data_IF_183069651853
#
_entry.id   IF_183069651853
#
_cell.length_a   1.000
_cell.length_b   1.000
_cell.length_c   1.000
_cell.angle_alpha   90.00
_cell.angle_beta   90.00
_cell.angle_gamma   90.00
#
_symmetry.space_group_name_H-M   'P 1'
#
loop_
_entity.id
_entity.type
_entity.pdbx_description
1 polymer ?
#
# COMPACT_ATOMS: atom_id res chain seq x y z
N UNK A 1 9.28 -34.52 -61.32
CA UNK A 1 9.36 -35.67 -60.69
C UNK A 1 8.91 -35.32 -58.69
N UNK A 2 8.93 -36.78 -57.67
CA UNK A 2 8.20 -36.31 -56.69
C UNK A 2 9.40 -35.84 -55.68
N UNK A 3 9.60 -35.23 -54.90
CA UNK A 3 9.38 -35.43 -52.99
C UNK A 3 8.84 -34.35 -52.19
N UNK A 4 8.37 -34.62 -51.41
CA UNK A 4 7.62 -34.16 -50.14
C UNK A 4 8.23 -34.44 -48.69
N UNK A 5 9.03 -33.39 -48.07
CA UNK A 5 9.72 -34.08 -46.97
C UNK A 5 8.42 -33.04 -45.39
N UNK A 6 8.31 -34.32 -44.78
CA UNK A 6 7.29 -33.97 -43.31
C UNK A 6 8.44 -33.41 -42.67
N UNK A 7 7.51 -32.11 -41.86
CA UNK A 7 7.72 -31.50 -40.85
C UNK A 7 7.29 -32.31 -39.66
N UNK A 8 8.20 -33.39 -38.55
CA UNK A 8 7.63 -33.36 -37.44
C UNK A 8 7.64 -32.58 -36.49
N UNK A 9 6.07 -32.09 -36.27
CA UNK A 9 6.15 -31.32 -34.89
C UNK A 9 5.71 -32.34 -33.90
N UNK A 10 6.99 -32.23 -32.76
CA UNK A 10 7.15 -32.52 -31.79
C UNK A 10 6.01 -31.23 -30.86
N UNK A 11 5.01 -32.19 -29.82
CA UNK A 11 4.10 -31.27 -29.30
C UNK A 11 4.75 -31.54 -27.78
N UNK A 12 5.01 -30.34 -27.49
CA UNK A 12 5.56 -30.70 -26.05
C UNK A 12 4.03 -29.85 -25.17
N UNK A 13 3.46 -30.91 -24.12
CA UNK A 13 2.47 -30.87 -23.67
C UNK A 13 3.00 -30.29 -22.46
N UNK A 14 2.63 -28.93 -22.24
CA UNK A 14 2.40 -28.41 -21.06
C UNK A 14 1.65 -28.71 -20.18
N UNK A 15 1.91 -29.06 -18.81
CA UNK A 15 1.35 -29.42 -17.90
C UNK A 15 1.37 -28.18 -17.06
N UNK A 16 0.26 -27.63 -17.51
CA UNK A 16 -0.70 -25.84 -16.51
C UNK A 16 -0.68 -27.15 -14.96
N UNK A 17 0.31 -26.71 -13.93
CA UNK A 17 0.23 -26.63 -12.12
C UNK A 17 -0.50 -25.58 -12.38
N UNK A 18 -2.06 -26.05 -12.27
CA UNK A 18 -3.07 -25.21 -11.23
C UNK A 18 -3.02 -25.26 -10.37
N UNK A 19 -2.03 -23.61 -9.64
CA UNK A 19 -1.77 -23.71 -8.96
C UNK A 19 -2.96 -22.73 -7.79
N UNK A 20 -3.34 -23.37 -7.00
CA UNK A 20 -4.34 -22.76 -6.35
C UNK A 20 -4.16 -20.93 -6.07
N UNK A 21 -4.31 -20.08 -6.61
CA UNK A 21 -4.42 -18.94 -6.16
C UNK A 21 -5.16 -18.99 -4.91
N UNK A 22 -4.53 -18.51 -3.44
CA UNK A 22 -5.48 -18.07 -2.56
C UNK A 22 -6.41 -17.14 -2.66
N UNK A 23 -7.75 -17.57 -2.52
CA UNK A 23 -9.03 -16.35 -2.51
C UNK A 23 -8.33 -15.00 -1.93
N UNK A 24 -8.56 -14.23 -3.01
CA UNK A 24 -8.10 -12.87 -2.50
C UNK A 24 -8.44 -12.25 -1.06
N UNK A 25 -7.42 -12.37 -0.36
CA UNK A 25 -8.12 -12.24 1.20
C UNK A 25 -9.33 -11.22 0.97
N UNK A 26 -10.10 -11.50 1.47
CA UNK A 26 -11.74 -10.17 1.57
C UNK A 26 -11.09 -9.05 2.38
N UNK A 27 -11.02 -7.46 1.52
CA UNK A 27 -10.31 -7.13 2.62
C UNK A 27 -10.77 -6.40 3.28
N UNK A 28 -10.39 -7.00 4.36
CA UNK A 28 -10.90 -6.34 5.97
C UNK A 28 -11.15 -5.13 6.16
N UNK A 29 -12.67 -4.45 6.28
CA UNK A 29 -12.46 -2.71 6.70
C UNK A 29 -12.11 -2.19 7.50
N UNK A 30 -11.87 -3.42 8.20
CA UNK A 30 -10.82 -3.19 9.69
C UNK A 30 -9.06 -2.49 9.91
N UNK A 31 -8.67 -3.27 8.53
CA UNK A 31 -7.53 -3.07 7.73
C UNK A 31 -7.26 -1.52 7.52
N UNK A 32 -6.52 -0.63 8.53
CA UNK A 32 -5.89 0.35 7.88
C UNK A 32 -4.96 0.40 7.87
N UNK A 33 -4.15 1.00 6.83
CA UNK A 33 -2.54 1.16 6.48
C UNK A 33 -2.17 2.86 6.30
N UNK A 34 -1.48 3.65 7.01
CA UNK A 34 -1.22 4.94 7.24
C UNK A 34 0.34 4.97 6.08
N UNK A 35 0.63 5.60 5.83
CA UNK A 35 1.70 5.60 5.16
C UNK A 35 2.31 7.11 5.05
N UNK A 36 3.76 7.58 4.64
CA UNK A 36 4.24 8.58 4.92
C UNK A 36 4.91 8.20 3.51
N UNK A 37 5.11 9.68 2.60
CA UNK A 37 5.42 9.30 1.21
C UNK A 37 6.34 10.20 0.82
N UNK A 38 7.37 9.84 0.16
CA UNK A 38 8.80 10.51 0.06
C UNK A 38 10.18 10.44 0.64
N UNK A 39 11.22 10.99 0.38
CA UNK A 39 12.43 10.73 0.58
C UNK A 39 12.83 11.58 1.96
N UNK A 40 13.81 11.33 2.67
CA UNK A 40 14.38 12.16 3.63
C UNK A 40 14.05 11.43 5.09
N UNK A 41 14.04 12.49 6.05
CA UNK A 41 13.36 11.92 7.52
C UNK A 41 12.01 13.04 7.58
N UNK A 42 11.32 12.52 8.20
CA UNK A 42 9.86 12.49 9.23
C UNK A 42 10.32 13.47 10.43
N UNK A 43 10.29 14.68 10.58
CA UNK A 43 10.31 15.03 12.30
C UNK A 43 9.27 14.37 13.32
N UNK A 44 8.18 14.39 12.70
CA UNK A 44 7.17 13.81 13.65
C UNK A 44 5.95 13.17 12.25
N UNK A 45 5.74 11.82 12.85
CA UNK A 45 4.22 10.76 12.57
C UNK A 45 3.18 10.96 13.57
N UNK A 46 2.32 11.42 13.57
CA UNK A 46 1.02 10.96 14.09
C UNK A 46 -0.07 10.51 13.41
N UNK A 47 -0.55 9.63 14.04
CA UNK A 47 -1.89 8.66 13.05
C UNK A 47 -2.98 9.20 14.20
N UNK A 48 -4.04 8.57 13.88
CA UNK A 48 -5.56 8.13 14.59
C UNK A 48 -6.02 7.27 13.96
N UNK A 49 -6.35 6.72 14.77
CA UNK A 49 -6.91 6.30 16.11
C UNK A 49 -4.98 6.37 16.47
N UNK A 50 -4.86 7.34 17.95
CA UNK A 50 -3.43 7.52 18.53
C UNK A 50 -2.79 5.97 18.70
N UNK A 51 -1.56 5.65 18.16
CA UNK A 51 -0.89 4.78 19.39
C UNK A 51 0.17 5.42 19.45
N UNK A 52 1.57 5.84 18.98
CA UNK A 52 2.52 6.77 19.62
C UNK A 52 2.33 7.85 18.56
N UNK A 53 3.19 8.93 18.95
CA UNK A 53 3.98 9.99 17.83
C UNK A 53 5.17 9.16 17.52
N UNK A 54 5.21 9.13 16.46
CA UNK A 54 6.97 8.61 15.85
C UNK A 54 7.70 9.61 15.95
N UNK A 55 9.32 9.53 15.98
CA UNK A 55 9.90 10.70 15.88
C UNK A 55 11.33 10.35 14.77
N UNK A 56 11.98 11.63 13.85
CA UNK A 56 12.85 11.09 13.36
C UNK A 56 12.99 9.67 12.48
N UNK A 57 12.03 9.43 11.64
CA UNK A 57 11.69 8.38 10.79
C UNK A 57 11.72 8.69 9.50
N UNK A 58 13.10 8.03 8.87
CA UNK A 58 13.30 7.41 7.49
C UNK A 58 11.64 7.35 6.84
N UNK A 59 11.61 8.33 5.52
CA UNK A 59 10.88 7.64 4.85
C UNK A 59 10.87 7.10 3.37
N UNK A 60 10.14 6.48 2.65
CA UNK A 60 8.90 6.22 3.40
C UNK A 60 8.65 5.42 4.77
N UNK A 61 8.02 5.96 5.59
CA UNK A 61 7.10 5.13 6.67
C UNK A 61 5.95 4.50 6.45
N UNK A 62 5.67 3.64 6.88
CA UNK A 62 4.00 2.81 6.76
C UNK A 62 3.46 2.62 8.32
N UNK A 63 2.16 1.85 8.95
CA UNK A 63 1.78 1.82 10.21
C UNK A 63 0.67 0.92 9.81
N UNK A 64 0.45 -0.38 10.15
CA UNK A 64 -0.84 -1.31 9.89
C UNK A 64 -1.57 -1.04 11.24
N UNK A 65 -2.49 -0.81 11.38
CA UNK A 65 -3.63 -1.24 12.54
C UNK A 65 -4.96 -1.73 12.15
N UNK A 66 -5.76 -2.60 12.97
CA UNK A 66 -6.84 -2.81 13.03
C UNK A 66 -7.64 -2.13 13.74
N UNK A 67 -8.74 -1.15 13.08
CA UNK A 67 -9.25 -0.64 13.78
C UNK A 67 -11.13 -1.61 13.69
N UNK A 68 -11.44 -1.43 14.87
CA UNK A 68 -12.38 -1.56 15.26
C UNK A 68 -13.79 -0.97 14.63
N UNK A 69 -15.16 -1.48 14.90
CA UNK A 69 -16.55 -0.89 13.93
C UNK A 69 -16.67 0.19 14.33
N UNK A 70 -16.54 0.89 15.70
CA UNK A 70 -17.03 2.32 16.03
C UNK A 70 -15.73 3.42 15.86
N UNK A 71 -14.71 3.06 15.30
CA UNK A 71 -13.68 3.61 14.85
C UNK A 71 -14.25 4.38 12.92
N UNK A 72 -14.38 5.54 13.79
CA UNK A 72 -14.99 6.45 12.49
C UNK A 72 -14.44 7.09 11.27
N UNK A 73 -12.92 7.68 12.40
CA UNK A 73 -12.47 8.93 11.52
C UNK A 73 -10.69 8.36 11.73
N UNK A 74 -9.83 8.49 10.60
CA UNK A 74 -8.24 7.82 10.53
C UNK A 74 -7.75 9.10 9.88
N UNK A 75 -6.49 9.72 10.70
CA UNK A 75 -5.69 10.63 10.08
C UNK A 75 -3.96 10.44 10.20
N UNK A 76 -3.25 10.95 9.05
CA UNK A 76 -2.04 10.86 9.59
C UNK A 76 -1.54 12.30 8.92
N UNK A 77 -0.62 12.36 9.60
CA UNK A 77 0.18 14.10 9.91
C UNK A 77 1.57 14.15 9.93
N UNK A 78 2.40 14.28 9.05
CA UNK A 78 3.59 14.12 8.66
C UNK A 78 4.50 15.24 8.28
N UNK A 79 5.37 15.61 9.51
CA UNK A 79 6.17 16.79 9.45
C UNK A 79 7.38 16.73 9.29
N UNK A 80 7.82 17.05 7.79
CA UNK A 80 9.09 16.73 7.34
C UNK A 80 10.13 17.83 8.38
N UNK A 81 11.45 17.33 7.77
CA UNK A 81 12.66 17.55 8.32
C UNK A 81 13.41 18.57 7.47
N UNK A 82 13.47 19.88 7.75
CA UNK A 82 14.21 21.26 6.79
C UNK A 82 13.83 21.07 5.15
N UNK A 83 14.23 20.87 4.47
CA UNK A 83 13.97 20.90 3.01
C UNK A 83 12.49 19.85 2.45
N UNK A 84 12.22 19.21 3.36
CA UNK A 84 11.64 17.68 2.94
C UNK A 84 10.28 18.08 3.26
N UNK A 85 9.26 17.77 1.92
CA UNK A 85 7.83 17.94 1.93
C UNK A 85 7.74 16.75 1.91
N UNK A 86 7.05 15.93 2.62
CA UNK A 86 6.35 14.37 2.94
C UNK A 86 5.14 14.50 1.95
N UNK A 87 4.39 13.48 1.12
CA UNK A 87 3.07 13.31 1.03
C UNK A 87 2.58 12.25 2.40
N UNK A 88 1.30 11.49 1.97
CA UNK A 88 1.06 10.65 3.20
C UNK A 88 -0.55 10.23 1.75
N UNK A 89 -0.37 9.10 2.40
CA UNK A 89 -1.55 7.85 1.99
C UNK A 89 -2.16 7.09 3.24
N UNK A 90 -3.71 6.75 2.96
CA UNK A 90 -4.61 6.48 3.78
C UNK A 90 -5.04 5.19 3.20
N UNK A 91 -4.92 3.83 3.69
CA UNK A 91 -5.63 2.67 3.04
C UNK A 91 -6.51 1.95 3.64
N UNK A 92 -7.94 1.84 3.62
CA UNK A 92 -8.80 0.91 4.37
C UNK A 92 -9.32 0.04 3.80
N UNK A 93 -8.74 -1.42 4.09
CA UNK A 93 -9.50 -2.57 3.41
C UNK A 93 -9.06 -2.70 2.20
N UNK A 94 -8.00 -2.51 1.83
CA UNK A 94 -7.06 -2.31 0.42
C UNK A 94 -7.42 -1.08 -0.48
N UNK A 95 -8.19 -0.34 0.17
CA UNK A 95 -8.43 0.62 -1.07
C UNK A 95 -8.29 2.65 -0.41
N UNK A 96 -7.72 2.58 -1.38
CA UNK A 96 -6.69 3.87 -0.73
C UNK A 96 -7.96 5.19 -0.58
N UNK A 97 -7.85 5.77 0.70
CA UNK A 97 -9.65 6.55 1.11
C UNK A 97 -8.89 7.88 1.19
N UNK A 98 -7.49 8.70 1.32
CA UNK A 98 -6.78 9.31 1.11
C UNK A 98 -5.87 9.59 0.89
N UNK A 99 -4.97 10.43 -0.41
CA UNK A 99 -3.97 10.58 -0.19
C UNK A 99 -3.88 11.89 -0.59
N UNK A 100 -2.12 12.71 -0.33
CA UNK A 100 -1.77 13.48 -0.77
C UNK A 100 -0.22 13.27 -1.39
N UNK A 101 0.06 14.15 -2.69
CA UNK A 101 1.50 13.94 -2.98
C UNK A 101 2.38 14.16 -2.20
N UNK A 102 3.57 13.92 -2.42
CA UNK A 102 4.96 14.46 -2.13
C UNK A 102 4.80 15.71 -2.08
N UNK A 103 5.27 16.80 -1.03
CA UNK A 103 4.87 17.75 -2.04
C UNK A 103 3.81 18.64 -1.67
N UNK A 104 3.19 18.05 -0.95
CA UNK A 104 1.65 18.15 -0.72
C UNK A 104 1.75 18.69 1.18
N UNK A 105 0.46 19.14 1.82
CA UNK A 105 0.78 19.51 3.27
C UNK A 105 1.06 18.29 4.05
N UNK A 106 1.18 17.20 3.17
CA UNK A 106 1.45 15.67 4.52
C UNK A 106 -0.03 15.55 5.10
N UNK A 107 -0.70 15.96 5.18
CA UNK A 107 -2.32 16.18 6.20
C UNK A 107 -3.18 14.91 5.83
N UNK A 108 -3.32 13.90 5.74
CA UNK A 108 -4.25 13.16 4.93
C UNK A 108 -5.43 12.54 6.16
N UNK A 109 -7.10 12.84 5.64
CA UNK A 109 -7.75 12.57 6.85
C UNK A 109 -8.91 11.90 6.11
N UNK A 110 -9.03 11.17 6.69
CA UNK A 110 -10.85 10.14 6.12
C UNK A 110 -11.85 9.53 7.53
N UNK A 111 -12.85 10.01 6.92
CA UNK A 111 -14.23 9.65 7.69
C UNK A 111 -14.68 8.68 6.84
N UNK A 112 -15.65 7.40 8.02
CA UNK A 112 -16.00 6.51 7.04
C UNK A 112 -17.31 6.63 7.82
#
# INVERSE_FOLDING_TARGET
MKRVTRATLSALTFAALSGLAAPPASADSSTVIFEALGTGTATTIDTDPAIDRVYNAPLPWSRTIQAGPDVTLFQVVVVGSGTTSPGCRITVGGHVVAEQPVGGSAHCIYSR
#
